data_IF_591692761630
#
_entry.id   IF_591692761630
#
_cell.length_a   1.000
_cell.length_b   1.000
_cell.length_c   1.000
_cell.angle_alpha   90.00
_cell.angle_beta   90.00
_cell.angle_gamma   90.00
#
_symmetry.space_group_name_H-M   'P 1'
#
loop_
_entity.id
_entity.type
_entity.pdbx_description
1 polymer ?
#
# COMPACT_ATOMS: atom_id res chain seq x y z
N UNK A 1 -17.29 7.35 -11.60
CA UNK A 1 -18.98 7.62 -11.02
C UNK A 1 -19.02 6.67 -10.19
N UNK A 2 -19.93 7.39 -9.17
CA UNK A 2 -20.52 6.42 -7.55
C UNK A 2 -21.60 6.86 -7.18
N UNK A 3 -22.85 5.67 -7.60
CA UNK A 3 -23.94 6.25 -6.93
C UNK A 3 -24.81 7.44 -7.96
N UNK A 4 -24.32 7.59 -9.42
CA UNK A 4 -24.99 8.67 -10.59
C UNK A 4 -24.44 10.08 -9.94
N UNK A 5 -23.08 9.63 -9.12
CA UNK A 5 -22.53 11.29 -8.45
C UNK A 5 -20.61 11.56 -9.68
N UNK A 6 -20.33 12.14 -9.92
CA UNK A 6 -19.23 12.74 -10.25
C UNK A 6 -18.54 12.17 -8.97
N UNK A 7 -17.21 11.82 -8.94
CA UNK A 7 -16.28 11.57 -8.11
C UNK A 7 -15.09 12.09 -8.11
N UNK A 8 -14.56 12.43 -9.62
CA UNK A 8 -13.49 12.98 -9.52
C UNK A 8 -13.02 13.57 -11.10
N UNK A 9 -12.70 14.49 -11.65
CA UNK A 9 -12.36 14.96 -12.87
C UNK A 9 -11.32 15.66 -12.36
N UNK A 10 -9.71 14.91 -13.77
CA UNK A 10 -8.45 15.14 -13.53
C UNK A 10 -7.63 14.78 -14.98
N UNK A 11 -6.76 14.97 -15.29
CA UNK A 11 -6.26 14.22 -16.23
C UNK A 11 -5.70 12.49 -15.80
N UNK A 12 -5.06 12.08 -16.29
CA UNK A 12 -5.49 10.73 -15.98
C UNK A 12 -4.06 10.63 -15.20
N UNK A 13 -2.79 11.17 -15.14
CA UNK A 13 -1.97 11.37 -14.05
C UNK A 13 -2.68 11.83 -12.51
N UNK A 14 -3.27 13.40 -12.90
CA UNK A 14 -3.90 13.78 -11.76
C UNK A 14 -4.92 12.61 -10.86
N UNK A 15 -5.75 11.90 -11.63
CA UNK A 15 -6.19 11.08 -10.96
C UNK A 15 -5.40 10.05 -9.88
N UNK A 16 -4.70 9.23 -11.31
CA UNK A 16 -3.73 8.17 -10.50
C UNK A 16 -2.91 8.67 -8.85
N UNK A 17 -2.40 9.93 -9.08
CA UNK A 17 -1.44 10.48 -8.61
C UNK A 17 -2.02 11.27 -7.34
N UNK A 18 -3.05 11.43 -7.14
CA UNK A 18 -4.15 12.55 -6.02
C UNK A 18 -5.62 11.79 -6.48
N UNK A 19 -5.51 10.78 -5.89
CA UNK A 19 -7.21 10.22 -5.67
C UNK A 19 -7.54 11.00 -4.66
N UNK A 20 -9.00 11.28 -4.81
CA UNK A 20 -9.73 12.21 -4.44
C UNK A 20 -10.57 11.77 -2.88
N UNK A 21 -10.84 10.12 -3.51
CA UNK A 21 -11.23 9.32 -2.81
C UNK A 21 -10.98 8.00 -2.67
N UNK A 22 -11.64 7.07 -1.44
CA UNK A 22 -10.90 5.98 -1.62
C UNK A 22 -11.48 4.91 -2.60
N UNK A 23 -13.07 5.10 -3.20
CA UNK A 23 -13.17 5.06 -4.14
C UNK A 23 -12.45 5.01 -5.62
N UNK A 24 -11.99 6.18 -5.39
CA UNK A 24 -11.05 6.82 -7.03
C UNK A 24 -10.25 5.95 -6.95
N UNK A 25 -9.00 6.30 -5.67
CA UNK A 25 -8.36 5.34 -5.87
C UNK A 25 -8.07 3.89 -5.77
N UNK A 26 -9.09 3.21 -5.60
CA UNK A 26 -9.29 1.44 -5.84
C UNK A 26 -9.75 1.49 -6.88
N UNK A 27 -10.58 2.14 -7.74
CA UNK A 27 -11.01 2.09 -9.66
C UNK A 27 -9.73 2.51 -9.97
N UNK A 28 -8.77 3.03 -9.88
CA UNK A 28 -7.61 3.96 -11.06
C UNK A 28 -6.09 3.25 -10.24
N UNK A 29 -6.04 2.94 -9.17
CA UNK A 29 -4.76 2.60 -8.46
C UNK A 29 -4.96 1.34 -7.99
N UNK A 30 -3.92 0.34 -8.29
CA UNK A 30 -3.85 -1.20 -8.23
C UNK A 30 -3.17 -1.07 -6.39
N UNK A 31 -3.95 -0.27 -5.36
CA UNK A 31 -3.53 -0.06 -4.57
C UNK A 31 -4.10 -0.77 -3.20
N UNK A 32 -3.06 -1.06 -2.21
CA UNK A 32 -3.16 -1.59 -1.46
C UNK A 32 -4.12 -0.82 -0.12
N UNK A 33 -4.76 -1.18 0.93
CA UNK A 33 -5.11 -0.49 1.63
C UNK A 33 -5.49 -1.10 3.15
N UNK A 34 -4.79 -0.18 4.32
CA UNK A 34 -4.17 -1.12 4.94
C UNK A 34 -5.13 -0.68 6.22
N UNK A 35 -5.65 -1.29 7.15
CA UNK A 35 -6.66 -1.01 8.50
C UNK A 35 -5.08 -0.37 9.07
N UNK A 36 -5.36 0.89 9.85
CA UNK A 36 -4.12 1.65 10.77
C UNK A 36 -4.92 2.38 12.24
N UNK A 37 -4.30 1.99 13.26
CA UNK A 37 -4.30 2.77 14.59
C UNK A 37 -3.34 3.46 14.76
N UNK A 38 -4.17 4.53 15.46
CA UNK A 38 -3.25 6.12 15.61
C UNK A 38 -2.39 5.54 17.10
N UNK A 39 -1.17 5.93 16.98
CA UNK A 39 -0.02 5.64 18.34
C UNK A 39 0.33 6.67 18.34
N UNK A 40 1.67 6.89 19.75
CA UNK A 40 2.16 7.58 19.94
C UNK A 40 3.18 8.38 18.78
N UNK A 41 3.72 7.07 18.11
CA UNK A 41 4.78 7.90 17.16
C UNK A 41 4.05 7.50 15.10
N UNK A 42 3.06 7.29 15.29
CA UNK A 42 2.53 7.54 13.89
C UNK A 42 0.87 6.26 14.25
N UNK A 43 1.12 5.83 12.75
CA UNK A 43 -0.33 4.90 12.62
C UNK A 43 0.91 3.55 12.47
N UNK A 44 -0.09 2.63 13.45
CA UNK A 44 0.59 1.33 13.62
C UNK A 44 -0.63 0.29 12.23
N UNK A 45 -0.02 0.08 11.91
CA UNK A 45 -0.34 -1.08 10.76
C UNK A 45 0.37 -2.56 11.05
N UNK A 46 0.00 -3.56 10.80
CA UNK A 46 0.70 -4.80 10.49
C UNK A 46 1.97 -5.16 10.11
N UNK A 47 2.30 -3.83 8.60
CA UNK A 47 3.79 -4.10 7.97
C UNK A 47 4.19 -2.56 8.45
N UNK A 48 3.94 -2.39 9.43
CA UNK A 48 4.78 -1.00 10.20
C UNK A 48 4.14 0.15 11.03
N UNK A 49 5.13 1.03 10.82
CA UNK A 49 4.60 2.04 11.50
C UNK A 49 4.73 3.30 10.47
N UNK A 50 3.43 4.02 10.15
CA UNK A 50 3.81 5.42 9.49
C UNK A 50 3.64 6.68 10.03
N UNK A 51 5.05 7.13 9.92
CA UNK A 51 4.74 8.91 10.45
C UNK A 51 3.76 9.62 9.18
N UNK A 52 3.06 10.24 9.65
CA UNK A 52 2.17 10.91 8.52
C UNK A 52 1.45 12.25 9.43
N UNK A 53 2.28 12.89 8.80
CA UNK A 53 1.97 14.60 9.11
C UNK A 53 0.19 14.76 9.05
N UNK A 54 -0.38 14.59 9.02
CA UNK A 54 -1.95 14.96 9.27
C UNK A 54 -2.66 14.98 10.48
N UNK A 55 -3.37 16.02 10.52
CA UNK A 55 -4.45 15.97 11.88
C UNK A 55 -5.68 15.13 11.58
N UNK A 56 -5.58 13.97 11.76
CA UNK A 56 -7.10 13.70 11.57
C UNK A 56 -7.53 13.53 13.19
N UNK A 57 -8.79 13.40 13.27
CA UNK A 57 -9.16 13.21 14.85
C UNK A 57 -9.58 12.05 14.43
N UNK A 58 -9.83 11.25 14.47
CA UNK A 58 -10.05 9.63 14.40
C UNK A 58 -8.88 8.95 14.79
N UNK A 59 -8.77 8.33 15.82
CA UNK A 59 -8.16 6.78 16.30
C UNK A 59 -7.99 5.57 15.14
N UNK A 60 -8.74 5.79 14.28
CA UNK A 60 -8.64 4.38 12.95
C UNK A 60 -8.57 5.31 11.99
N UNK A 61 -8.04 4.71 10.87
CA UNK A 61 -8.31 4.81 9.40
C UNK A 61 -7.93 3.74 8.53
N UNK A 62 -7.59 4.10 7.44
CA UNK A 62 -7.16 2.98 5.98
C UNK A 62 -6.08 3.83 5.46
N UNK A 63 -4.58 3.28 5.52
CA UNK A 63 -3.47 3.73 4.98
C UNK A 63 -3.69 3.11 3.06
N UNK A 64 -3.54 3.98 2.27
CA UNK A 64 -3.30 3.35 1.04
C UNK A 64 -1.97 3.52 0.67
N UNK A 65 -1.69 2.26 0.01
CA UNK A 65 0.22 2.07 -0.85
C UNK A 65 -0.06 2.00 -1.58
N UNK A 66 0.44 2.23 -3.03
CA UNK A 66 1.04 1.81 -4.47
C UNK A 66 1.58 0.71 -4.11
N UNK A 67 1.10 -0.56 -4.85
CA UNK A 67 1.98 -1.96 -5.23
C UNK A 67 3.09 -0.90 -5.35
N UNK A 68 3.28 -0.52 -6.55
CA UNK A 68 5.07 0.15 -7.01
C UNK A 68 5.46 0.87 -6.12
N UNK A 69 4.73 1.80 -4.49
CA UNK A 69 5.87 2.47 -3.77
C UNK A 69 6.09 1.45 -2.64
N UNK A 70 6.05 0.07 -2.46
CA UNK A 70 6.20 -1.02 -1.59
C UNK A 70 7.91 -1.39 -1.90
N UNK A 71 8.78 -1.24 -1.13
CA UNK A 71 9.97 -1.49 -0.96
C UNK A 71 10.44 -2.88 -0.41
N UNK A 72 10.52 -4.00 -0.75
CA UNK A 72 10.67 -5.06 -0.26
C UNK A 72 12.19 -5.25 -0.20
N UNK A 73 12.50 -5.67 1.39
CA UNK A 73 13.77 -6.08 1.42
C UNK A 73 13.57 -7.76 2.53
N UNK A 74 14.55 -8.60 2.33
CA UNK A 74 14.15 -9.90 3.19
C UNK A 74 14.12 -9.80 4.77
N UNK A 75 14.13 -10.09 5.45
CA UNK A 75 13.93 -9.77 7.06
C UNK A 75 13.31 -11.18 7.65
N UNK A 76 13.48 -12.06 8.16
CA UNK A 76 14.27 -13.06 8.90
C UNK A 76 12.48 -12.26 10.16
N UNK A 77 13.34 -11.29 10.92
CA UNK A 77 12.08 -10.91 12.02
C UNK A 77 10.47 -10.65 11.69
N UNK A 78 10.33 -10.13 10.12
CA UNK A 78 9.45 -10.11 9.61
C UNK A 78 8.47 -11.31 9.76
N UNK A 79 7.01 -10.86 9.72
CA UNK A 79 5.95 -11.85 9.62
C UNK A 79 5.00 -11.62 8.51
N UNK A 80 5.84 -10.81 7.46
CA UNK A 80 4.96 -10.68 5.94
C UNK A 80 5.64 -12.06 5.27
N UNK A 81 5.20 -13.03 4.09
CA UNK A 81 5.62 -13.62 3.81
C UNK A 81 4.86 -13.65 2.22
N UNK A 82 6.75 -13.42 1.04
CA UNK A 82 5.87 -13.88 -0.20
C UNK A 82 5.24 -14.76 -0.34
N UNK A 83 4.25 -14.96 -0.52
CA UNK A 83 3.45 -16.29 -1.18
C UNK A 83 3.46 -16.08 -2.93
N UNK A 84 3.49 -15.50 -4.00
CA UNK A 84 3.60 -15.58 -5.02
C UNK A 84 4.67 -14.22 -5.56
N UNK A 85 5.61 -15.11 -7.01
CA UNK A 85 5.90 -14.15 -7.48
C UNK A 85 5.79 -13.94 -9.21
N UNK A 86 5.07 -13.23 -9.69
CA UNK A 86 5.18 -12.99 -11.21
C UNK A 86 5.82 -12.12 -12.27
N UNK A 87 6.48 -13.05 -13.14
CA UNK A 87 7.35 -11.84 -13.83
C UNK A 87 6.44 -11.16 -14.94
N UNK A 88 6.44 -9.75 -14.85
CA UNK A 88 5.53 -8.78 -16.09
C UNK A 88 6.70 -7.91 -17.55
N UNK A 89 7.48 -8.82 -17.54
CA UNK A 89 8.57 -8.63 -18.64
C UNK A 89 9.57 -7.50 -18.36
N UNK A 90 8.91 -6.30 -17.51
CA UNK A 90 10.01 -5.38 -16.58
C UNK A 90 9.88 -5.09 -15.57
N UNK A 91 8.82 -5.74 -14.63
CA UNK A 91 8.79 -5.69 -13.52
C UNK A 91 8.45 -7.20 -12.93
N UNK A 92 8.24 -7.32 -11.16
CA UNK A 92 7.67 -8.54 -10.75
C UNK A 92 6.76 -7.71 -10.10
N UNK A 93 5.65 -8.64 -10.03
CA UNK A 93 4.45 -8.57 -9.32
C UNK A 93 4.79 -9.66 -8.16
N UNK A 94 4.61 -9.08 -7.01
CA UNK A 94 4.45 -9.68 -5.70
C UNK A 94 3.61 -9.88 -5.17
N UNK A 95 2.96 -10.97 -4.84
CA UNK A 95 1.50 -11.50 -3.63
C UNK A 95 2.15 -11.57 -2.13
N UNK A 96 1.75 -11.18 -0.85
CA UNK A 96 2.58 -10.84 0.10
C UNK A 96 1.44 -11.05 0.61
N UNK A 97 1.33 -11.93 2.09
CA UNK A 97 0.53 -12.39 2.86
C UNK A 97 1.00 -11.86 4.15
N UNK A 98 -0.16 -11.12 5.02
CA UNK A 98 0.38 -10.65 6.57
C UNK A 98 -0.24 -11.44 7.83
N UNK A 99 0.28 -11.79 8.78
CA UNK A 99 -0.04 -12.06 10.17
C UNK A 99 -1.82 -12.41 10.25
N UNK A 100 -1.96 -11.19 9.82
CA UNK A 100 -4.04 -11.38 9.50
C UNK A 100 -4.73 -12.25 8.64
N UNK A 101 -3.80 -12.75 7.79
CA UNK A 101 -3.93 -13.37 6.43
C UNK A 101 -4.54 -11.98 4.95
N UNK A 102 -3.79 -10.88 5.23
CA UNK A 102 -4.31 -9.86 4.29
C UNK A 102 -3.59 -10.35 2.89
N UNK A 103 -4.13 -10.00 1.84
CA UNK A 103 -2.97 -10.02 0.82
C UNK A 103 -2.79 -8.94 1.01
N UNK A 104 -1.55 -8.62 -0.09
CA UNK A 104 -0.58 -7.44 -0.15
C UNK A 104 0.37 -7.19 -1.33
N UNK A 105 -0.14 -6.21 -2.53
CA UNK A 105 0.54 -6.23 -3.83
C UNK A 105 1.78 -5.41 -3.63
N UNK A 106 2.89 -6.03 -4.38
CA UNK A 106 3.85 -5.06 -4.50
C UNK A 106 4.54 -4.99 -6.30
N UNK A 107 5.08 -4.07 -6.75
CA UNK A 107 5.71 -3.83 -8.04
C UNK A 107 7.39 -3.74 -7.69
N UNK A 108 8.38 -4.63 -8.25
CA UNK A 108 9.41 -3.96 -8.22
C UNK A 108 9.88 -4.03 -9.68
N UNK A 109 11.30 -3.23 -9.76
CA UNK A 109 12.30 -3.46 -11.37
C UNK A 109 12.84 -5.64 -10.97
N UNK A 110 13.34 -5.49 -11.84
CA UNK A 110 13.48 -6.78 -12.43
C UNK A 110 15.22 -7.08 -11.47
N UNK A 111 15.85 -6.35 -11.16
CA UNK A 111 16.71 -5.95 -10.20
C UNK A 111 16.76 -6.68 -9.00
N UNK A 112 15.24 -5.95 -8.14
CA UNK A 112 14.52 -6.99 -7.00
C UNK A 112 14.47 -8.22 -7.01
N UNK A 113 15.19 -9.49 -6.48
CA UNK A 113 15.01 -10.39 -7.05
C UNK A 113 14.69 -11.59 -5.35
N UNK A 114 13.68 -11.34 -4.78
CA UNK A 114 13.04 -12.17 -3.98
C UNK A 114 12.77 -13.30 -4.32
N UNK A 115 13.00 -14.49 -3.57
CA UNK A 115 12.16 -15.91 -3.76
C UNK A 115 10.75 -16.13 -3.10
N UNK A 116 9.83 -16.99 -3.29
CA UNK A 116 8.78 -17.23 -2.85
C UNK A 116 9.04 -18.13 -1.38
N UNK A 117 7.90 -17.49 -0.59
CA UNK A 117 8.75 -18.47 0.85
C UNK A 117 9.50 -17.58 1.94
N UNK A 118 9.83 -16.44 1.35
CA UNK A 118 10.95 -15.39 2.00
C UNK A 118 9.87 -14.26 2.72
N UNK A 119 10.38 -14.23 3.98
CA UNK A 119 9.83 -13.09 5.17
C UNK A 119 10.40 -11.65 4.40
N UNK A 120 9.73 -10.68 4.67
CA UNK A 120 10.37 -9.56 3.83
C UNK A 120 9.58 -8.31 5.04
N UNK A 121 10.41 -7.40 5.27
CA UNK A 121 10.08 -6.08 5.86
C UNK A 121 9.46 -5.23 4.19
N UNK A 122 8.62 -4.50 4.77
CA UNK A 122 7.68 -3.41 3.15
C UNK A 122 8.27 -2.01 4.01
N UNK A 123 8.74 -1.75 3.34
CA UNK A 123 8.84 0.20 3.61
C UNK A 123 8.73 1.07 2.31
N UNK A 124 8.43 2.30 2.61
CA UNK A 124 7.48 2.93 1.94
C UNK A 124 8.23 4.36 1.68
N UNK A 125 8.25 5.32 0.88
CA UNK A 125 8.71 6.41 0.83
C UNK A 125 7.78 7.52 1.54
N UNK A 126 8.49 8.38 2.38
CA UNK A 126 7.42 9.25 3.27
C UNK A 126 6.37 10.00 2.59
N UNK A 127 7.29 10.50 1.31
CA UNK A 127 5.68 11.31 0.39
C UNK A 127 4.69 10.00 -0.88
N UNK A 128 4.98 8.77 -0.36
CA UNK A 128 4.04 7.73 -0.82
C UNK A 128 2.53 7.21 -0.68
N UNK A 129 2.64 7.67 0.71
CA UNK A 129 1.53 6.99 1.74
C UNK A 129 0.49 8.14 1.93
N UNK A 130 -0.95 7.57 1.35
CA UNK A 130 -2.28 8.76 1.65
C UNK A 130 -3.03 8.18 2.61
N UNK A 131 -3.46 8.51 3.67
CA UNK A 131 -4.52 8.58 4.30
C UNK A 131 -6.51 8.55 3.50
N UNK A 132 -6.88 7.60 3.83
CA UNK A 132 -8.43 8.32 3.56
C UNK A 132 -9.13 8.06 5.13
N UNK A 133 -10.09 8.91 5.52
CA UNK A 133 -10.73 8.94 6.02
C UNK A 133 -11.99 7.48 5.98
N UNK A 134 -12.71 7.21 6.54
CA UNK A 134 -14.05 6.37 6.64
C UNK A 134 -15.01 7.49 6.43
#
# INVERSE_FOLDING_TARGET
MRQGNLEQIGTPEEIYSHPASRFVAEFVTQANFLPARRQSNGWQTEIGCFEIEENHTHNSCEIMIRQEDCILQPDTDSQVKITKRRFLGREYRYCLETPSGKEIHARTMTDTIIPEGTFVKISIPDDAVKIFAD
#
